data_IF_809195361053
#
_entry.id   IF_809195361053
#
_cell.length_a   1.000
_cell.length_b   1.000
_cell.length_c   1.000
_cell.angle_alpha   90.00
_cell.angle_beta   90.00
_cell.angle_gamma   90.00
#
_symmetry.space_group_name_H-M   'P 1'
#
loop_
_entity.id
_entity.type
_entity.pdbx_description
1 polymer ?
#
# COMPACT_ATOMS: atom_id res chain seq x y z
N UNK A 1 -7.95 -3.05 21.39
CA UNK A 1 -7.10 -3.82 21.87
C UNK A 1 -6.81 -4.55 20.63
N UNK A 2 -5.58 -3.83 20.08
CA UNK A 2 -5.31 -4.49 18.72
C UNK A 2 -4.03 -5.42 19.29
N UNK A 3 -4.57 -6.93 19.07
CA UNK A 3 -3.20 -7.66 19.23
C UNK A 3 -1.73 -7.86 18.46
N UNK A 4 -1.34 -8.72 19.15
CA UNK A 4 0.48 -8.38 18.66
C UNK A 4 1.14 -8.54 17.06
N UNK A 5 0.59 -9.69 16.92
CA UNK A 5 0.14 -9.58 15.66
C UNK A 5 -0.59 -9.28 14.35
N UNK A 6 -1.26 -8.47 14.68
CA UNK A 6 -1.55 -7.45 14.30
C UNK A 6 -0.76 -6.21 13.98
N UNK A 7 -0.79 -5.83 15.23
CA UNK A 7 -0.25 -4.45 15.81
C UNK A 7 1.44 -4.58 14.30
N UNK A 8 2.08 -6.06 14.61
CA UNK A 8 3.71 -5.84 13.46
C UNK A 8 3.11 -5.98 12.14
N UNK A 9 2.29 -6.42 11.90
CA UNK A 9 1.63 -6.45 10.00
C UNK A 9 1.25 -4.84 10.13
N UNK A 10 0.55 -4.32 11.04
CA UNK A 10 0.22 -2.53 10.93
C UNK A 10 1.58 -1.96 10.46
N UNK A 11 2.61 -1.99 11.20
CA UNK A 11 4.04 -1.27 11.54
C UNK A 11 4.89 -1.53 10.06
N UNK A 12 4.45 -3.08 9.59
CA UNK A 12 4.94 -3.38 8.40
C UNK A 12 4.36 -2.57 6.99
N UNK A 13 3.00 -2.48 7.42
CA UNK A 13 2.69 -1.69 6.23
C UNK A 13 2.90 0.04 6.43
N UNK A 14 3.13 0.37 7.61
CA UNK A 14 3.64 1.93 7.39
C UNK A 14 4.93 1.65 6.97
N UNK A 15 6.13 0.74 7.02
CA UNK A 15 7.07 0.75 6.45
C UNK A 15 6.67 0.99 5.11
N UNK A 16 6.27 -0.11 4.43
CA UNK A 16 5.68 0.01 3.06
C UNK A 16 5.30 1.58 2.77
N UNK A 17 4.60 2.18 3.31
CA UNK A 17 4.03 3.41 2.42
C UNK A 17 5.12 4.39 3.00
N UNK A 18 5.72 4.22 3.78
CA UNK A 18 7.01 5.20 4.11
C UNK A 18 8.06 5.03 2.42
N UNK A 19 8.09 3.94 2.28
CA UNK A 19 9.76 3.47 1.00
C UNK A 19 8.53 4.20 -0.03
N UNK A 20 7.52 3.53 -0.30
CA UNK A 20 6.91 4.20 -1.58
C UNK A 20 6.37 6.16 -1.45
N UNK A 21 6.11 6.63 -0.19
CA UNK A 21 6.08 8.33 -0.24
C UNK A 21 7.51 8.88 -0.81
N UNK A 22 8.60 8.19 -0.01
CA UNK A 22 10.18 8.32 -0.19
C UNK A 22 10.41 8.34 -1.38
N UNK A 23 9.89 7.70 -2.46
CA UNK A 23 10.46 7.34 -3.92
C UNK A 23 9.29 8.66 -4.84
N UNK A 24 8.45 9.08 -4.13
CA UNK A 24 7.48 9.34 -4.99
C UNK A 24 7.38 10.92 -4.75
N UNK A 25 7.83 11.25 -3.68
CA UNK A 25 8.11 12.76 -3.25
C UNK A 25 8.75 13.71 -4.27
N UNK A 26 9.63 12.63 -4.74
CA UNK A 26 10.84 13.90 -5.62
C UNK A 26 10.47 13.29 -7.04
N UNK A 27 9.20 13.12 -7.12
CA UNK A 27 9.29 12.72 -8.46
C UNK A 27 8.15 12.66 -8.88
N UNK A 28 8.12 13.75 -10.17
CA UNK A 28 7.25 14.01 -10.99
C UNK A 28 6.52 12.68 -11.45
N UNK A 29 5.19 12.97 -12.67
CA UNK A 29 4.68 11.73 -13.20
C UNK A 29 5.13 10.84 -14.26
N UNK A 30 5.66 12.55 -14.56
CA UNK A 30 6.57 11.99 -16.34
C UNK A 30 7.62 11.38 -16.54
N UNK A 31 8.52 11.65 -14.95
CA UNK A 31 9.31 11.31 -14.28
C UNK A 31 9.05 9.37 -14.14
N UNK A 32 8.23 9.40 -13.22
CA UNK A 32 7.56 8.02 -12.69
C UNK A 32 7.61 7.40 -14.12
N UNK A 33 6.82 7.46 -14.82
CA UNK A 33 6.24 6.84 -15.91
C UNK A 33 7.53 6.46 -17.00
N UNK A 34 8.57 6.57 -17.06
CA UNK A 34 9.78 6.84 -17.74
C UNK A 34 10.81 5.65 -17.10
N UNK A 35 10.56 5.72 -15.73
CA UNK A 35 11.40 5.24 -14.60
C UNK A 35 11.19 3.65 -14.38
N UNK A 36 11.88 2.66 -15.58
CA UNK A 36 11.68 1.22 -15.27
C UNK A 36 11.65 1.21 -13.94
N UNK A 37 12.91 1.19 -12.88
CA UNK A 37 13.32 0.78 -12.01
C UNK A 37 12.09 1.27 -10.53
N UNK A 38 12.20 2.58 -10.70
CA UNK A 38 10.96 2.60 -9.16
C UNK A 38 9.72 2.35 -10.34
N UNK A 39 9.41 2.18 -10.56
CA UNK A 39 7.98 1.10 -11.04
C UNK A 39 7.72 -0.09 -10.44
N UNK A 40 9.33 -0.70 -11.03
CA UNK A 40 9.17 -2.04 -9.97
C UNK A 40 9.06 -2.06 -8.69
N UNK A 41 9.71 -1.07 -7.62
CA UNK A 41 10.22 -0.39 -6.87
C UNK A 41 8.56 -0.24 -5.90
N UNK A 42 8.15 0.84 -6.65
CA UNK A 42 6.46 0.83 -6.16
C UNK A 42 5.73 -0.50 -6.02
N UNK A 43 5.88 -0.89 -7.27
CA UNK A 43 4.71 -1.92 -7.76
C UNK A 43 4.92 -3.20 -6.79
N UNK A 44 6.40 -3.72 -6.45
CA UNK A 44 6.41 -4.28 -5.10
C UNK A 44 5.93 -4.17 -3.68
N UNK A 45 6.26 -2.98 -3.25
CA UNK A 45 5.68 -2.03 -2.48
C UNK A 45 4.12 -2.50 -2.20
N UNK A 46 3.67 -1.93 -3.66
CA UNK A 46 2.24 -1.98 -3.41
C UNK A 46 1.88 -3.07 -3.13
N UNK A 47 2.67 -4.69 -3.90
CA UNK A 47 2.03 -5.85 -3.59
C UNK A 47 2.43 -6.28 -1.98
N UNK A 48 3.59 -5.71 -1.67
CA UNK A 48 3.65 -6.22 -0.05
C UNK A 48 2.72 -6.11 0.77
N UNK A 49 2.13 -4.26 1.03
CA UNK A 49 1.05 -3.77 1.54
C UNK A 49 0.09 -4.71 1.48
N UNK A 50 -0.73 -5.54 0.32
CA UNK A 50 -1.83 -6.26 0.21
C UNK A 50 -1.70 -7.16 0.90
N UNK A 51 -0.57 -8.04 0.29
CA UNK A 51 -0.19 -9.07 0.75
C UNK A 51 -0.19 -9.45 2.60
N UNK A 52 0.46 -7.95 3.21
CA UNK A 52 -0.20 -7.75 4.84
C UNK A 52 -0.79 -7.70 5.32
N UNK A 53 -1.92 -7.27 4.58
CA UNK A 53 -3.20 -6.60 4.71
C UNK A 53 -4.42 -7.77 4.64
N UNK A 54 -3.88 -8.90 3.71
CA UNK A 54 -4.20 -9.65 3.65
C UNK A 54 -3.87 -10.85 5.20
N UNK A 55 -2.98 -10.79 5.78
CA UNK A 55 -2.43 -11.11 6.66
C UNK A 55 -3.45 -10.97 8.02
N UNK A 56 -3.65 -10.05 8.23
CA UNK A 56 -4.76 -9.38 9.13
C UNK A 56 -5.54 -9.90 9.55
N UNK A 57 -6.42 -9.81 11.27
CA UNK A 57 -7.17 -10.78 11.29
C UNK A 57 -8.47 -10.27 10.90
N UNK A 58 -9.88 -10.91 10.76
CA UNK A 58 -10.92 -10.65 10.31
C UNK A 58 -11.58 -10.13 11.43
N UNK A 59 -11.06 -10.14 12.73
CA UNK A 59 -11.85 -9.26 13.99
C UNK A 59 -11.09 -7.54 13.66
N UNK A 60 -9.74 -7.14 13.31
CA UNK A 60 -8.96 -6.13 13.52
C UNK A 60 -9.56 -5.21 12.08
N UNK A 61 -9.67 -5.96 10.84
CA UNK A 61 -10.26 -5.76 9.42
C UNK A 61 -12.04 -5.11 9.91
N UNK A 62 -12.34 -5.65 10.50
CA UNK A 62 -14.09 -5.56 11.15
C UNK A 62 -13.99 -4.37 12.18
N UNK A 63 -12.98 -4.08 13.15
CA UNK A 63 -13.13 -2.89 13.63
C UNK A 63 -12.84 -1.96 12.73
N UNK A 64 -11.48 -1.98 12.47
CA UNK A 64 -11.03 -0.65 11.30
C UNK A 64 -11.69 -0.54 10.17
N UNK A 65 -12.87 -1.01 9.94
CA UNK A 65 -13.76 -0.93 8.44
C UNK A 65 -14.13 0.01 7.64
N UNK A 66 -13.14 1.53 7.99
CA UNK A 66 -12.99 2.45 7.42
C UNK A 66 -11.71 2.46 6.85
N UNK A 67 -10.86 1.28 6.73
CA UNK A 67 -9.87 1.27 5.42
C UNK A 67 -10.32 0.56 4.48
N UNK A 68 -10.12 0.32 3.29
CA UNK A 68 -11.16 -0.53 2.23
C UNK A 68 -10.20 -1.61 1.92
N UNK A 69 -9.83 -2.75 2.69
CA UNK A 69 -9.17 -3.54 2.87
C UNK A 69 -9.12 -4.62 2.01
N UNK A 70 -10.42 -4.76 1.72
CA UNK A 70 -10.95 -5.66 0.16
C UNK A 70 -9.85 -4.98 -1.11
N UNK A 71 -9.80 -3.92 -0.92
CA UNK A 71 -9.62 -3.29 -2.32
C UNK A 71 -8.07 -3.03 -2.15
N UNK A 72 -7.41 -2.72 -1.04
CA UNK A 72 -6.02 -3.21 -0.61
C UNK A 72 -5.26 -4.17 -1.22
N UNK A 73 -5.97 -5.46 -0.80
CA UNK A 73 -5.63 -7.17 -0.41
C UNK A 73 -6.02 -7.17 -2.08
N UNK A 74 -6.81 -6.56 -2.74
CA UNK A 74 -7.33 -6.69 -4.13
C UNK A 74 -6.19 -6.53 -5.27
N UNK A 75 -5.20 -5.36 -4.49
CA UNK A 75 -3.73 -4.72 -5.88
C UNK A 75 -2.79 -5.63 -5.95
N UNK A 76 -2.60 -6.85 -4.96
CA UNK A 76 -1.78 -7.73 -4.75
C UNK A 76 -2.23 -8.75 -6.47
N UNK A 77 -3.36 -8.80 -6.31
CA UNK A 77 -3.43 -9.75 -7.47
C UNK A 77 -3.39 -8.95 -9.07
N UNK A 78 -3.89 -7.95 -8.99
CA UNK A 78 -3.16 -7.34 -10.05
C UNK A 78 -2.47 -6.58 -10.55
N UNK A 79 -1.44 -6.56 -9.45
CA UNK A 79 0.26 -6.53 -9.85
C UNK A 79 0.88 -7.78 -10.28
N UNK A 80 0.47 -8.77 -9.98
CA UNK A 80 0.70 -9.71 -10.04
C UNK A 80 0.19 -10.25 -11.26
N UNK A 81 -1.09 -10.62 -11.80
CA UNK A 81 -1.11 -11.30 -13.27
C UNK A 81 -1.72 -9.97 -14.15
N UNK A 82 -1.38 -8.23 -14.34
CA UNK A 82 -1.01 -7.66 -15.03
C UNK A 82 -0.44 -6.48 -14.95
N UNK A 83 0.78 -6.60 -14.16
CA UNK A 83 1.85 -6.03 -14.34
C UNK A 83 2.31 -5.08 -15.42
N UNK A 84 2.44 -5.77 -16.79
CA UNK A 84 2.93 -4.97 -17.77
C UNK A 84 1.66 -4.52 -18.38
N UNK A 85 0.20 -4.77 -18.05
CA UNK A 85 -0.45 -3.93 -18.15
C UNK A 85 -1.28 -2.91 -17.57
N UNK A 86 -0.64 -2.56 -16.11
CA UNK A 86 -1.07 -1.96 -15.18
C UNK A 86 -1.13 -0.38 -15.58
N UNK A 87 -2.28 0.06 -15.00
CA UNK A 87 -2.65 1.43 -15.29
C UNK A 87 -1.72 2.28 -14.92
N UNK A 88 -0.94 3.10 -15.24
CA UNK A 88 0.24 3.88 -14.80
C UNK A 88 -0.15 5.00 -14.02
N UNK A 89 -1.32 5.32 -14.66
CA UNK A 89 -2.13 6.70 -14.17
C UNK A 89 -2.92 6.28 -12.76
N UNK A 90 -3.63 4.85 -12.26
CA UNK A 90 -4.08 4.40 -10.98
C UNK A 90 -2.87 4.17 -10.03
N UNK A 91 -1.42 3.50 -10.43
CA UNK A 91 -0.67 3.34 -9.70
C UNK A 91 0.15 5.15 -9.36
N UNK A 92 0.26 5.81 -10.19
CA UNK A 92 0.66 7.35 -9.30
C UNK A 92 -0.35 8.11 -8.47
N UNK A 93 -1.68 7.63 -9.24
CA UNK A 93 -3.23 8.10 -8.10
C UNK A 93 -2.76 7.65 -6.45
N UNK A 94 -2.48 6.05 -6.95
CA UNK A 94 -2.82 5.31 -5.63
C UNK A 94 -1.78 6.20 -4.26
N UNK A 95 -0.12 5.68 -5.32
CA UNK A 95 0.99 6.00 -4.95
C UNK A 95 0.80 7.82 -3.95
N UNK A 96 0.34 8.60 -4.41
CA UNK A 96 0.57 10.21 -3.96
C UNK A 96 -1.13 10.44 -3.22
N UNK A 97 -2.53 9.94 -3.54
CA UNK A 97 -3.49 10.23 -2.69
C UNK A 97 -3.41 9.18 -1.42
N UNK A 98 -3.54 7.44 -2.01
CA UNK A 98 -3.89 6.89 -1.17
C UNK A 98 -3.08 6.51 -0.07
N UNK A 99 -2.30 6.25 -0.47
CA UNK A 99 -0.74 5.71 0.69
C UNK A 99 -0.03 6.48 1.37
N UNK A 100 -0.43 7.85 1.65
CA UNK A 100 -0.68 8.76 2.20
C UNK A 100 -1.70 8.64 3.80
N UNK A 101 -3.00 8.59 2.96
CA UNK A 101 -4.22 8.38 3.84
C UNK A 101 -4.18 7.54 4.77
N UNK A 102 -3.62 6.05 3.88
CA UNK A 102 -3.51 4.70 3.92
C UNK A 102 -2.75 4.50 5.66
N UNK A 103 -1.29 5.32 5.57
CA UNK A 103 -0.16 5.54 6.43
C UNK A 103 -0.81 5.89 7.46
N UNK A 104 -1.54 7.54 7.56
CA UNK A 104 -2.20 7.81 8.48
C UNK A 104 -3.38 7.00 8.89
N UNK A 105 -4.25 6.40 9.02
CA UNK A 105 -4.91 5.82 9.13
C UNK A 105 -4.33 4.30 9.96
N UNK A 106 -3.15 3.72 9.52
CA UNK A 106 -2.39 2.92 10.12
C UNK A 106 -1.93 3.57 11.70
N UNK A 107 -1.31 4.61 11.66
CA UNK A 107 -1.10 4.68 12.73
C UNK A 107 -1.55 5.14 13.89
N UNK A 108 -3.06 5.58 13.30
CA UNK A 108 -4.14 5.93 14.08
C UNK A 108 -4.13 4.32 15.13
N UNK A 109 -4.55 3.21 14.31
CA UNK A 109 -5.22 1.90 14.36
C UNK A 109 -3.80 1.51 15.89
N UNK A 110 -2.75 2.21 15.86
CA UNK A 110 -1.57 1.70 16.94
C UNK A 110 -1.49 2.58 17.68
N UNK A 111 -1.89 3.63 17.90
CA UNK A 111 -1.82 4.70 19.03
C UNK A 111 -2.25 3.84 20.40
#
# INVERSE_FOLDING_TARGET
>A
MVNIKDKGIILQIVKRCNRIIDKSSKLSKDEFSNNDDIKEIICFNLFQIGELANCLSEEFKNIYNEIPWKQIIGMRHRIVHGYDSINLEIVWNTMVESIPILKSYCYNCIK
#
